data_IF_141635096131
#
_entry.id   IF_141635096131
#
_cell.length_a   1.000
_cell.length_b   1.000
_cell.length_c   1.000
_cell.angle_alpha   90.00
_cell.angle_beta   90.00
_cell.angle_gamma   90.00
#
_symmetry.space_group_name_H-M   'P 1'
#
loop_
_entity.id
_entity.type
_entity.pdbx_description
1 polymer ?
#
# COMPACT_ATOMS: atom_id res chain seq x y z
N UNK A 1 2.51 -21.86 -6.54
CA UNK A 1 1.51 -20.51 -7.01
C UNK A 1 0.52 -20.00 -6.16
N UNK A 2 0.81 -18.84 -6.30
CA UNK A 2 0.32 -17.53 -5.32
C UNK A 2 -0.86 -17.36 -5.44
N UNK A 3 -1.70 -18.13 -3.99
CA UNK A 3 -3.10 -17.52 -3.55
C UNK A 3 -3.35 -16.25 -3.04
N UNK A 4 -2.41 -15.65 -3.03
CA UNK A 4 -2.39 -13.51 -2.61
C UNK A 4 -1.90 -12.85 -3.96
N UNK A 5 -2.25 -11.55 -4.14
CA UNK A 5 -2.07 -11.00 -4.83
C UNK A 5 -2.12 -9.59 -4.13
N UNK A 6 -1.08 -8.71 -4.14
CA UNK A 6 -1.26 -7.42 -3.49
C UNK A 6 -0.93 -5.99 -4.80
N UNK A 7 -1.58 -6.05 -4.91
CA UNK A 7 -1.74 -5.17 -5.91
C UNK A 7 -0.74 -3.31 -5.47
N UNK A 8 -0.43 -2.37 -6.40
CA UNK A 8 0.05 -1.28 -5.93
C UNK A 8 -0.25 -0.28 -6.84
N UNK A 9 -0.81 0.95 -5.78
CA UNK A 9 -1.11 2.00 -6.61
C UNK A 9 -0.56 2.55 -8.05
N UNK A 10 -0.86 2.61 -9.43
CA UNK A 10 -0.50 3.25 -9.96
C UNK A 10 0.14 5.07 -9.60
N UNK A 11 1.25 5.52 -9.31
CA UNK A 11 0.80 6.98 -8.57
C UNK A 11 1.98 8.18 -9.80
N UNK A 12 0.48 8.27 -10.70
CA UNK A 12 0.79 9.29 -11.83
C UNK A 12 1.33 10.14 -10.94
N UNK A 13 0.79 11.02 -9.94
CA UNK A 13 1.44 12.15 -9.67
C UNK A 13 3.05 12.17 -9.80
N UNK A 14 3.60 10.91 -9.24
CA UNK A 14 5.14 10.90 -8.84
C UNK A 14 6.00 11.09 -10.75
N UNK A 15 4.98 10.85 -11.54
CA UNK A 15 5.96 10.42 -13.13
C UNK A 15 5.96 11.82 -13.33
N UNK A 16 7.30 12.39 -13.80
CA UNK A 16 7.81 13.41 -14.64
C UNK A 16 7.10 13.46 -15.68
N UNK A 17 6.42 14.91 -16.45
CA UNK A 17 6.02 14.99 -17.87
C UNK A 17 7.12 14.83 -18.87
N UNK A 18 6.86 13.71 -19.79
CA UNK A 18 7.54 13.00 -20.96
C UNK A 18 8.29 12.13 -20.32
N UNK A 19 8.26 11.41 -19.45
CA UNK A 19 8.31 9.91 -18.97
C UNK A 19 7.49 8.97 -19.27
N UNK A 20 6.93 9.09 -20.84
CA UNK A 20 5.88 8.29 -21.48
C UNK A 20 5.93 7.01 -20.86
N UNK A 21 6.07 6.25 -19.46
CA UNK A 21 6.68 5.22 -19.27
C UNK A 21 5.06 3.92 -19.42
N UNK A 22 4.06 4.61 -19.35
CA UNK A 22 2.77 3.99 -20.09
C UNK A 22 2.28 4.97 -20.95
N UNK A 23 1.64 4.65 -21.75
CA UNK A 23 1.21 5.24 -23.12
C UNK A 23 -0.03 5.68 -23.23
N UNK A 24 -0.77 4.69 -22.28
CA UNK A 24 -2.31 5.52 -22.04
C UNK A 24 -2.58 4.30 -20.64
N UNK A 25 -3.57 5.72 -19.53
CA UNK A 25 -4.23 4.21 -18.37
C UNK A 25 -5.07 3.35 -19.07
N UNK A 26 -5.72 3.33 -20.47
CA UNK A 26 -6.15 2.67 -20.67
C UNK A 26 -5.59 1.58 -20.94
N UNK A 27 -4.20 1.53 -21.65
CA UNK A 27 -3.41 0.69 -21.96
C UNK A 27 -2.75 -0.15 -20.59
N UNK A 28 -2.46 0.53 -19.77
CA UNK A 28 -1.66 -0.04 -18.77
C UNK A 28 -3.22 -0.86 -17.99
N UNK A 29 -4.51 -0.43 -17.83
CA UNK A 29 -5.10 -1.54 -17.46
C UNK A 29 -5.74 -2.58 -17.96
N UNK A 30 -5.56 -2.69 -19.28
CA UNK A 30 -5.35 -3.62 -20.73
C UNK A 30 -4.63 -4.70 -20.11
N UNK A 31 -3.08 -4.27 -19.42
CA UNK A 31 -1.53 -4.81 -20.02
C UNK A 31 -1.35 -5.40 -18.26
N UNK A 32 -1.71 -4.56 -17.69
CA UNK A 32 -1.78 -5.03 -16.25
C UNK A 32 -2.90 -4.50 -14.69
N UNK A 33 -3.76 -4.03 -15.55
CA UNK A 33 -5.28 -4.56 -14.72
C UNK A 33 -5.54 -5.33 -13.89
N UNK A 34 -5.85 -5.88 -12.61
CA UNK A 34 -6.86 -6.88 -12.09
C UNK A 34 -8.09 -6.65 -12.80
N UNK A 35 -8.16 -7.73 -13.27
CA UNK A 35 -9.81 -8.04 -13.71
C UNK A 35 -10.00 -8.57 -13.56
N UNK A 36 -11.46 -9.20 -13.02
CA UNK A 36 -12.07 -10.96 -12.59
C UNK A 36 -11.72 -12.11 -13.57
N UNK A 37 -11.48 -11.92 -14.80
CA UNK A 37 -10.85 -13.05 -15.98
C UNK A 37 -9.24 -13.48 -15.60
N UNK A 38 -8.91 -12.77 -14.79
CA UNK A 38 -7.04 -13.00 -14.03
C UNK A 38 -7.42 -13.18 -12.59
N UNK A 39 -8.40 -12.96 -11.75
CA UNK A 39 -7.93 -13.32 -10.90
C UNK A 39 -8.65 -14.86 -10.83
N UNK A 40 -7.78 -15.83 -10.18
CA UNK A 40 -7.94 -17.22 -10.36
C UNK A 40 -9.29 -18.19 -9.15
N UNK A 41 -10.13 -18.87 -9.11
CA UNK A 41 -10.65 -19.16 -7.98
C UNK A 41 -10.33 -19.39 -6.39
N UNK A 42 -10.30 -19.13 -5.27
CA UNK A 42 -9.45 -19.20 -4.56
C UNK A 42 -8.31 -18.37 -3.85
N UNK A 43 -8.22 -17.75 -5.27
CA UNK A 43 -7.06 -16.55 -5.03
C UNK A 43 -7.78 -15.08 -4.28
N UNK A 44 -7.15 -14.34 -3.21
CA UNK A 44 -7.13 -13.42 -2.20
C UNK A 44 -6.60 -11.87 -3.36
N UNK A 45 -7.03 -11.22 -3.21
CA UNK A 45 -6.73 -9.61 -3.63
C UNK A 45 -6.91 -8.98 -2.88
N UNK A 46 -5.36 -8.14 -1.96
CA UNK A 46 -5.12 -7.18 -1.40
C UNK A 46 -4.47 -5.78 -2.17
N UNK A 47 -4.93 -4.60 -1.08
CA UNK A 47 -4.44 -3.36 -1.88
C UNK A 47 -4.05 -2.26 -0.98
N UNK A 48 -2.83 -2.01 -0.35
CA UNK A 48 -2.89 -1.33 1.06
C UNK A 48 -3.56 -0.14 1.03
N UNK A 49 -4.45 0.35 -0.11
CA UNK A 49 -5.18 1.63 -0.25
C UNK A 49 -4.27 2.94 -0.49
N UNK A 50 -4.59 4.05 -0.86
CA UNK A 50 -5.82 4.20 -1.79
C UNK A 50 -5.78 3.40 -2.91
N UNK A 51 -6.62 3.14 -3.64
CA UNK A 51 -6.67 2.37 -4.88
C UNK A 51 -7.41 3.55 -5.82
N UNK A 52 -6.59 3.18 -7.60
CA UNK A 52 -6.98 3.71 -8.62
C UNK A 52 -8.21 2.89 -9.15
N UNK A 53 -9.52 3.04 -8.47
CA UNK A 53 -10.62 1.84 -9.42
C UNK A 53 -10.49 2.03 -10.78
N UNK A 54 -10.79 0.86 -12.07
CA UNK A 54 -10.61 1.09 -13.24
C UNK A 54 -8.91 1.15 -13.88
N UNK A 55 -7.95 1.54 -12.97
CA UNK A 55 -6.86 0.94 -13.47
C UNK A 55 -6.01 -0.04 -13.20
N UNK A 56 -5.47 0.09 -11.95
CA UNK A 56 -4.71 -1.05 -11.23
C UNK A 56 -5.56 -2.08 -10.89
N UNK A 57 -6.89 -2.23 -10.69
CA UNK A 57 -8.29 -3.10 -9.88
C UNK A 57 -9.08 -2.40 -10.46
N UNK A 58 -9.84 -3.95 -11.11
CA UNK A 58 -11.55 -3.63 -11.62
C UNK A 58 -12.11 -3.56 -10.54
N UNK A 59 -12.77 -2.53 -10.51
CA UNK A 59 -14.39 -2.04 -9.41
C UNK A 59 -14.85 -3.44 -9.45
N UNK A 60 -15.28 -4.25 -9.84
CA UNK A 60 -15.67 -5.59 -9.65
C UNK A 60 -14.87 -7.14 -8.66
N UNK A 61 -13.54 -6.57 -9.37
CA UNK A 61 -12.70 -7.33 -7.92
C UNK A 61 -13.14 -6.60 -6.83
N UNK A 62 -12.13 -5.12 -7.12
CA UNK A 62 -12.60 -4.25 -5.68
C UNK A 62 -13.86 -5.15 -4.40
N UNK A 63 -14.67 -4.41 -5.49
CA UNK A 63 -15.63 -5.62 -4.26
C UNK A 63 -16.12 -6.42 -4.23
N UNK A 64 -15.61 -7.68 -5.00
CA UNK A 64 -16.03 -8.80 -4.93
C UNK A 64 -15.36 -9.69 -3.45
N UNK A 65 -15.73 -10.82 -3.30
CA UNK A 65 -15.61 -11.32 -2.06
C UNK A 65 -14.02 -11.70 -2.00
N UNK A 66 -13.34 -12.26 -3.14
CA UNK A 66 -11.90 -12.28 -3.25
C UNK A 66 -11.19 -10.88 -2.48
N UNK A 67 -12.23 -10.00 -2.42
CA UNK A 67 -11.22 -8.32 -2.32
C UNK A 67 -10.69 -8.29 -0.56
N UNK A 68 -9.56 -8.63 -0.53
CA UNK A 68 -9.55 -8.00 1.65
C UNK A 68 -9.23 -6.84 1.74
N UNK A 69 -9.13 -5.80 0.85
CA UNK A 69 -8.36 -4.47 0.73
C UNK A 69 -8.84 -3.79 1.67
N UNK A 70 -10.19 -3.27 2.66
CA UNK A 70 -10.69 -3.31 3.17
C UNK A 70 -10.16 -3.80 4.55
N UNK A 71 -10.23 -5.11 4.77
CA UNK A 71 -9.79 -5.48 5.70
C UNK A 71 -8.29 -5.34 6.16
N UNK A 72 -7.86 -5.07 5.31
CA UNK A 72 -6.15 -5.06 5.24
C UNK A 72 -5.52 -3.89 5.96
N UNK A 73 -6.61 -2.69 5.05
CA UNK A 73 -6.58 -1.12 5.65
C UNK A 73 -6.67 -1.01 6.75
N UNK A 74 -7.77 -1.74 7.35
CA UNK A 74 -8.29 -1.31 8.88
C UNK A 74 -7.22 -2.28 9.77
N UNK A 75 -6.61 -3.42 9.17
CA UNK A 75 -5.48 -4.15 10.16
C UNK A 75 -4.14 -3.38 9.79
N UNK A 76 -3.93 -2.42 9.16
CA UNK A 76 -2.57 -1.83 9.01
C UNK A 76 -2.65 -0.41 9.81
N UNK A 77 -3.49 -0.62 9.91
CA UNK A 77 -3.73 0.41 10.86
C UNK A 77 -3.74 0.74 12.69
N UNK A 78 -4.23 -0.95 12.77
CA UNK A 78 -4.27 -0.86 14.02
C UNK A 78 -2.84 -1.87 14.37
N UNK A 79 -1.88 -2.06 13.60
CA UNK A 79 -0.45 -2.67 13.57
C UNK A 79 0.38 -1.21 13.36
N UNK A 80 -0.06 -0.66 12.63
CA UNK A 80 0.88 0.54 13.28
C UNK A 80 0.68 1.29 14.16
N UNK A 81 -0.22 1.24 15.00
CA UNK A 81 -0.71 2.02 16.61
C UNK A 81 -0.10 0.74 17.19
N UNK A 82 0.16 -0.03 17.57
CA UNK A 82 0.51 -1.31 17.96
C UNK A 82 1.98 -0.44 18.02
N UNK A 83 2.94 -1.15 16.74
CA UNK A 83 4.12 -0.61 16.80
C UNK A 83 4.83 0.50 17.47
N UNK A 84 3.48 1.70 17.26
CA UNK A 84 4.27 3.25 17.37
C UNK A 84 4.09 3.49 18.86
N UNK A 85 3.38 2.44 19.43
CA UNK A 85 2.93 2.15 21.01
C UNK A 85 4.11 1.73 21.59
N UNK A 86 4.52 0.63 20.95
CA UNK A 86 5.92 -0.15 21.44
C UNK A 86 7.12 0.49 21.56
N UNK A 87 7.49 1.29 20.19
CA UNK A 87 8.56 2.12 19.92
C UNK A 87 8.53 3.14 20.81
N UNK A 88 7.15 3.70 20.86
CA UNK A 88 7.13 5.13 22.32
C UNK A 88 7.46 5.01 23.70
N UNK A 89 7.13 3.61 23.55
CA UNK A 89 7.10 3.36 25.11
C UNK A 89 8.12 2.07 25.91
N UNK A 90 8.83 2.10 24.80
CA UNK A 90 10.07 1.16 25.05
C UNK A 90 11.07 2.12 26.16
N UNK A 91 11.84 1.45 27.35
CA UNK A 91 12.69 2.25 28.19
C UNK A 91 13.62 2.89 27.13
N UNK A 92 14.22 2.29 26.20
CA UNK A 92 15.34 2.52 25.64
C UNK A 92 15.47 3.69 24.28
N UNK A 93 14.07 4.06 24.00
CA UNK A 93 13.84 5.07 23.23
C UNK A 93 14.36 6.71 24.07
N UNK A 94 13.67 6.28 25.02
CA UNK A 94 13.64 7.62 26.00
C UNK A 94 15.53 8.29 26.50
N UNK A 95 16.27 7.25 26.28
CA UNK A 95 17.16 7.31 26.46
C UNK A 95 17.96 8.02 25.11
N UNK A 96 17.25 7.88 24.03
CA UNK A 96 18.61 8.27 22.54
C UNK A 96 17.59 9.55 22.46
N UNK A 97 16.85 9.90 22.80
CA UNK A 97 16.01 10.88 22.49
C UNK A 97 16.75 11.82 23.49
N UNK A 98 17.56 11.81 24.79
CA UNK A 98 17.84 12.77 25.78
C UNK A 98 19.25 12.77 25.13
N UNK A 99 19.55 11.66 24.62
CA UNK A 99 21.39 12.39 24.04
C UNK A 99 21.31 13.05 23.15
N UNK A 100 20.21 13.10 22.00
CA UNK A 100 20.27 13.68 20.59
C UNK A 100 20.07 14.93 21.42
N UNK A 101 19.15 15.01 22.07
CA UNK A 101 18.76 16.65 22.59
C UNK A 101 20.08 17.56 23.25
N UNK A 102 20.69 16.23 24.01
CA UNK A 102 22.10 17.04 24.88
C UNK A 102 23.46 16.95 23.83
N UNK A 103 23.38 17.22 22.87
CA UNK A 103 24.39 16.98 21.47
C UNK A 103 24.24 17.78 20.98
N UNK A 104 22.50 18.80 20.71
CA UNK A 104 22.52 19.98 20.46
C UNK A 104 22.19 21.33 20.74
N UNK A 105 22.66 21.17 22.17
CA UNK A 105 22.32 21.97 23.53
C UNK A 105 24.11 22.69 23.60
N UNK A 106 25.49 21.40 23.01
CA UNK A 106 26.77 21.92 23.33
C UNK A 106 27.27 22.26 21.63
N UNK A 107 26.57 21.86 20.45
CA UNK A 107 26.76 22.90 19.18
C UNK A 107 26.37 24.09 19.09
#
# INVERSE_FOLDING_TARGET
MCIRDSVLRMQSERMQPGAAFVPSLREYTALYGVTPERVRPGQVVMHPGPMNRGVEIDPRVADSGASLVTTQVRSGLVVRMAVLYDLLTAPGLHVAASAVAADEAHG
#
